data_IF_089991753720
#
_entry.id   IF_089991753720
#
_cell.length_a   1.000
_cell.length_b   1.000
_cell.length_c   1.000
_cell.angle_alpha   90.00
_cell.angle_beta   90.00
_cell.angle_gamma   90.00
#
_symmetry.space_group_name_H-M   'P 1'
#
loop_
_entity.id
_entity.type
_entity.pdbx_description
1 polymer ?
#
# COMPACT_ATOMS: atom_id res chain seq x y z
N UNK A 1 10.64 -1.01 -12.72
CA UNK A 1 10.32 -1.23 -11.36
C UNK A 1 9.08 -1.87 -11.37
N UNK A 2 8.66 -2.19 -9.92
CA UNK A 2 7.46 -2.60 -9.22
C UNK A 2 6.04 -1.86 -9.45
N UNK A 3 5.36 -2.61 -10.22
CA UNK A 3 4.14 -1.76 -10.38
C UNK A 3 3.36 -2.03 -9.39
N UNK A 4 3.17 -1.81 -8.10
CA UNK A 4 2.75 -1.81 -6.67
C UNK A 4 1.27 -1.07 -6.66
N UNK A 5 0.59 -1.36 -6.27
CA UNK A 5 -0.76 -0.89 -5.80
C UNK A 5 -0.39 0.95 -5.82
N UNK A 6 0.42 1.08 -4.84
CA UNK A 6 1.26 2.35 -4.52
C UNK A 6 1.17 3.03 -5.33
N UNK A 7 1.78 2.92 -6.81
CA UNK A 7 2.50 3.22 -8.17
C UNK A 7 0.75 3.42 -8.62
N UNK A 8 0.44 2.41 -8.77
CA UNK A 8 -1.22 2.31 -9.47
C UNK A 8 -2.50 3.50 -8.88
N UNK A 9 -1.84 3.62 -7.71
CA UNK A 9 -3.10 4.43 -6.96
C UNK A 9 -2.53 6.54 -7.23
N UNK A 10 -1.04 6.65 -7.29
CA UNK A 10 -0.38 7.05 -7.43
C UNK A 10 -0.51 7.79 -9.28
N UNK A 11 -0.45 7.27 -9.79
CA UNK A 11 -0.82 7.27 -11.40
C UNK A 11 -2.38 7.98 -11.46
N UNK A 12 -3.38 7.67 -10.85
CA UNK A 12 -4.83 7.40 -10.74
C UNK A 12 -4.95 8.97 -10.58
N UNK A 13 -4.01 9.51 -9.17
CA UNK A 13 -4.31 10.67 -8.76
C UNK A 13 -3.38 11.72 -8.62
N UNK A 14 -2.72 11.48 -10.02
CA UNK A 14 -1.83 12.60 -10.64
C UNK A 14 -2.00 13.18 -11.96
N UNK A 15 -1.51 13.91 -12.05
CA UNK A 15 -1.69 14.79 -13.61
C UNK A 15 -0.22 14.20 -14.67
N UNK A 16 -0.52 14.18 -16.04
CA UNK A 16 -0.15 13.75 -16.69
C UNK A 16 1.47 13.44 -16.79
N UNK A 17 1.92 14.56 -16.38
CA UNK A 17 3.56 15.11 -16.29
C UNK A 17 3.85 14.56 -14.92
N UNK A 18 3.73 14.25 -13.85
CA UNK A 18 3.58 13.43 -12.74
C UNK A 18 4.09 12.05 -13.10
N UNK A 19 2.65 11.88 -13.63
CA UNK A 19 2.65 10.08 -13.90
C UNK A 19 4.09 10.08 -14.99
N UNK A 20 4.27 10.73 -16.21
CA UNK A 20 5.46 10.33 -17.25
C UNK A 20 6.74 10.23 -16.41
N UNK A 21 7.32 11.35 -15.54
CA UNK A 21 7.87 11.70 -14.53
C UNK A 21 8.16 9.81 -13.46
N UNK A 22 7.13 9.30 -13.12
CA UNK A 22 7.47 8.49 -12.18
C UNK A 22 7.54 7.15 -13.14
N UNK A 23 7.04 7.30 -14.17
CA UNK A 23 7.19 6.32 -15.21
C UNK A 23 8.46 6.25 -15.90
N UNK A 24 8.90 6.95 -16.28
CA UNK A 24 10.54 7.24 -16.66
C UNK A 24 11.39 6.65 -15.70
N UNK A 25 11.29 6.79 -14.41
CA UNK A 25 12.02 6.75 -13.51
C UNK A 25 11.88 5.37 -12.45
N UNK A 26 10.87 4.96 -12.68
CA UNK A 26 10.07 3.68 -11.83
C UNK A 26 11.36 2.52 -12.35
N UNK A 27 12.35 1.90 -11.58
CA UNK A 27 12.86 0.70 -11.90
C UNK A 27 14.23 1.09 -12.63
N UNK A 28 14.52 2.27 -13.04
CA UNK A 28 15.53 2.65 -13.61
C UNK A 28 16.73 2.35 -12.58
N UNK A 29 18.08 1.47 -12.82
CA UNK A 29 19.10 1.20 -11.64
C UNK A 29 19.96 2.06 -11.42
N UNK A 30 19.91 3.55 -12.20
CA UNK A 30 21.08 4.92 -12.43
C UNK A 30 20.07 5.77 -11.44
N UNK A 31 19.31 5.60 -10.92
CA UNK A 31 18.00 6.70 -10.07
C UNK A 31 18.97 7.32 -9.00
N UNK A 32 19.16 8.30 -8.62
CA UNK A 32 20.47 9.20 -7.96
C UNK A 32 19.44 8.98 -6.75
N UNK A 33 19.97 9.59 -5.73
CA UNK A 33 19.05 9.84 -4.35
C UNK A 33 18.32 10.85 -4.63
N UNK A 34 18.92 12.36 -5.11
CA UNK A 34 17.68 13.04 -5.85
C UNK A 34 16.58 13.11 -6.45
N UNK A 35 16.49 12.32 -7.12
CA UNK A 35 15.77 11.55 -8.44
C UNK A 35 14.57 10.93 -7.38
N UNK A 36 15.26 9.79 -6.21
CA UNK A 36 14.38 8.92 -5.51
C UNK A 36 13.49 10.15 -4.96
N UNK A 37 14.53 10.90 -4.05
CA UNK A 37 13.59 11.77 -3.13
C UNK A 37 12.15 12.60 -4.01
N UNK A 38 12.49 13.18 -5.12
CA UNK A 38 11.38 13.45 -5.75
C UNK A 38 10.01 12.67 -6.34
N UNK A 39 10.52 11.33 -6.51
CA UNK A 39 9.89 10.80 -6.55
C UNK A 39 8.44 10.41 -5.77
N UNK A 40 9.28 10.10 -4.22
CA UNK A 40 8.82 9.96 -2.65
C UNK A 40 7.74 11.10 -2.58
N UNK A 41 8.77 12.71 -2.83
CA UNK A 41 7.63 13.79 -2.58
C UNK A 41 6.42 13.50 -3.35
N UNK A 42 6.41 13.00 -4.81
CA UNK A 42 5.77 12.91 -5.73
C UNK A 42 4.50 12.22 -5.31
N UNK A 43 4.71 10.82 -4.92
CA UNK A 43 3.59 9.82 -4.12
C UNK A 43 3.11 10.55 -3.02
N UNK A 44 4.03 11.09 -2.32
CA UNK A 44 3.49 11.65 -0.60
C UNK A 44 2.16 13.06 -1.30
N UNK A 45 2.63 13.91 -1.78
CA UNK A 45 1.86 14.72 -2.45
C UNK A 45 0.56 14.54 -3.05
N UNK A 46 0.70 13.46 -4.30
CA UNK A 46 -0.38 13.16 -4.95
C UNK A 46 -1.61 12.04 -3.62
N UNK A 47 -1.49 12.29 -2.67
CA UNK A 47 -1.82 11.43 -1.63
C UNK A 47 -2.46 10.17 -1.36
N UNK A 48 -1.65 9.47 -2.64
CA UNK A 48 -1.95 7.87 -2.71
C UNK A 48 -1.02 7.18 -1.43
N UNK A 49 -0.22 7.55 -0.75
CA UNK A 49 0.43 6.90 0.07
C UNK A 49 -0.98 6.93 1.41
N UNK A 50 -1.44 8.06 1.26
CA UNK A 50 -2.46 7.92 2.25
C UNK A 50 -3.72 6.72 2.15
N UNK A 51 -3.90 7.23 1.18
CA UNK A 51 -4.84 6.21 0.84
C UNK A 51 -4.66 4.53 0.52
N UNK A 52 -3.62 4.21 0.30
CA UNK A 52 -3.02 2.96 -0.07
C UNK A 52 -3.00 2.58 1.95
N UNK A 53 -2.41 3.77 3.17
CA UNK A 53 -2.81 2.73 4.47
C UNK A 53 -4.48 2.80 4.29
N UNK A 54 -5.30 3.74 4.08
CA UNK A 54 -6.36 3.10 4.58
C UNK A 54 -6.97 2.15 3.66
N UNK A 55 -7.13 1.61 2.40
CA UNK A 55 -7.34 0.71 1.38
C UNK A 55 -6.33 -0.53 2.68
N UNK A 56 -5.56 -0.57 3.39
CA UNK A 56 -5.05 -1.86 3.97
C UNK A 56 -6.03 -1.57 5.14
N UNK A 57 -6.04 -0.55 6.01
CA UNK A 57 -6.96 -0.53 7.01
C UNK A 57 -8.12 -1.57 7.25
N UNK A 58 -8.62 -0.95 5.87
CA UNK A 58 -10.21 -1.35 5.45
C UNK A 58 -10.28 -2.75 4.93
N UNK A 59 -9.09 -3.44 4.55
CA UNK A 59 -9.35 -4.77 4.42
C UNK A 59 -8.56 -5.71 5.51
N UNK A 60 -8.06 -5.06 6.97
CA UNK A 60 -7.96 -5.67 7.77
C UNK A 60 -9.14 -5.84 8.39
N UNK A 61 -10.21 -4.78 8.55
CA UNK A 61 -11.07 -4.68 9.01
C UNK A 61 -12.31 -5.80 8.25
N UNK A 62 -12.51 -5.94 7.36
CA UNK A 62 -13.08 -6.62 6.41
C UNK A 62 -12.58 -8.51 6.63
N UNK A 63 -11.05 -8.34 6.87
CA UNK A 63 -10.97 -9.51 7.65
C UNK A 63 -11.36 -10.28 8.56
N UNK A 64 -11.08 -9.58 9.58
CA UNK A 64 -11.26 -9.34 10.90
C UNK A 64 -12.76 -9.80 11.51
N UNK A 65 -13.76 -8.67 10.53
CA UNK A 65 -14.92 -8.89 10.41
C UNK A 65 -15.89 -10.67 10.12
N UNK A 66 -15.35 -11.05 9.42
CA UNK A 66 -15.35 -11.75 8.70
C UNK A 66 -15.02 -13.24 9.36
N UNK A 67 -14.15 -13.33 10.12
CA UNK A 67 -13.29 -14.25 11.43
C UNK A 67 -14.67 -14.43 12.35
N UNK A 68 -15.81 -13.03 12.42
CA UNK A 68 -17.04 -13.45 13.44
C UNK A 68 -18.57 -14.54 12.70
N UNK A 69 -17.74 -15.48 12.20
CA UNK A 69 -19.01 -16.37 11.19
C UNK A 69 -18.91 -17.37 12.69
N UNK A 70 -20.31 -17.81 12.87
CA UNK A 70 -20.20 -18.73 13.91
C UNK A 70 -20.02 -20.17 13.29
N UNK A 71 -19.98 -20.37 12.12
CA UNK A 71 -19.37 -21.77 11.72
C UNK A 71 -17.51 -21.90 11.55
N UNK A 72 -17.15 -20.96 11.87
CA UNK A 72 -15.63 -20.89 11.96
C UNK A 72 -15.27 -21.64 13.36
N UNK A 73 -14.20 -22.36 13.74
CA UNK A 73 -13.43 -23.12 14.84
C UNK A 73 -12.82 -21.68 15.43
N UNK A 74 -13.26 -21.40 16.89
CA UNK A 74 -12.45 -20.30 17.45
C UNK A 74 -11.47 -20.11 17.78
N UNK A 75 -10.49 -21.26 18.06
CA UNK A 75 -9.31 -20.98 17.63
C UNK A 75 -8.55 -20.94 16.65
N UNK A 76 -8.92 -21.42 15.33
CA UNK A 76 -9.22 -21.34 14.24
C UNK A 76 -8.82 -19.29 14.00
N UNK A 77 -10.03 -18.95 13.65
CA UNK A 77 -10.27 -17.52 14.66
C UNK A 77 -9.47 -16.79 14.93
N UNK A 78 -9.17 -17.04 15.95
CA UNK A 78 -8.20 -15.84 16.71
C UNK A 78 -6.21 -16.53 16.23
N UNK A 79 -6.11 -17.32 15.78
CA UNK A 79 -4.68 -17.47 14.92
C UNK A 79 -5.03 -16.41 13.69
N UNK A 80 -6.06 -17.03 12.72
CA UNK A 80 -6.03 -16.48 11.36
C UNK A 80 -5.97 -14.60 11.53
N UNK A 81 -6.92 -14.41 12.94
CA UNK A 81 -6.38 -12.80 13.62
C UNK A 81 -5.57 -12.30 13.62
N UNK A 82 -4.60 -13.01 14.82
CA UNK A 82 -3.15 -12.74 14.74
C UNK A 82 -2.49 -12.58 13.34
N UNK A 83 -2.35 -13.53 13.08
CA UNK A 83 -1.91 -13.29 11.36
C UNK A 83 -2.11 -12.23 10.92
N UNK A 84 -3.55 -11.87 10.26
CA UNK A 84 -3.97 -10.60 9.70
C UNK A 84 -3.08 -9.40 10.54
N UNK A 85 -3.01 -8.97 11.91
CA UNK A 85 -2.36 -7.91 12.18
C UNK A 85 -1.24 -8.18 12.69
N UNK A 86 -0.02 -9.44 12.66
CA UNK A 86 1.12 -9.07 12.07
C UNK A 86 1.42 -8.41 10.81
N UNK A 87 0.95 -9.17 9.65
CA UNK A 87 1.20 -8.91 8.43
C UNK A 87 0.76 -7.49 8.06
N UNK A 88 -0.21 -6.90 8.77
CA UNK A 88 -0.22 -5.24 8.58
C UNK A 88 -0.11 -4.15 9.51
N UNK A 89 0.44 -4.59 11.05
CA UNK A 89 1.79 -3.90 11.78
C UNK A 89 2.90 -3.78 10.87
N UNK A 90 3.70 -2.31 10.39
CA UNK A 90 4.49 -1.72 10.09
C UNK A 90 5.22 -1.77 11.32
N UNK A 91 6.17 -2.51 11.30
CA UNK A 91 7.23 -2.36 12.81
C UNK A 91 7.92 -0.37 12.23
N UNK A 92 7.93 0.26 13.49
CA UNK A 92 8.15 1.18 13.39
C UNK A 92 9.66 1.49 13.86
#
# INVERSE_FOLDING_TARGET
>A
GKRTVLIAMTAERSDSLTQAKIERHLGDPNLDRIQVAEIQRLIEDSGALAECEELIGRLLDQALSALNNPELDGEIAERLKEMALAATKRKS
#
